data_IF_261482616532
#
_entry.id   IF_261482616532
#
_cell.length_a   1.000
_cell.length_b   1.000
_cell.length_c   1.000
_cell.angle_alpha   90.00
_cell.angle_beta   90.00
_cell.angle_gamma   90.00
#
_symmetry.space_group_name_H-M   'P 1'
#
loop_
_entity.id
_entity.type
_entity.pdbx_description
1 polymer ?
#
# COMPACT_ATOMS: atom_id res chain seq x y z
N UNK A 1 30.85 8.15 -51.87
CA UNK A 1 29.71 8.68 -51.88
C UNK A 1 28.79 8.38 -50.36
N UNK A 2 28.65 8.90 -49.60
CA UNK A 2 28.07 9.07 -48.20
C UNK A 2 26.29 8.34 -47.95
N UNK A 3 26.61 7.57 -47.26
CA UNK A 3 25.26 7.09 -46.80
C UNK A 3 24.85 8.05 -45.53
N UNK A 4 23.98 9.05 -45.23
CA UNK A 4 23.97 9.47 -43.84
C UNK A 4 22.64 8.90 -43.39
N UNK A 5 22.70 7.84 -42.10
CA UNK A 5 21.85 6.93 -41.78
C UNK A 5 20.82 7.90 -40.54
N UNK A 6 19.40 8.16 -41.42
CA UNK A 6 18.86 8.97 -40.28
C UNK A 6 18.70 8.52 -38.98
N UNK A 7 19.10 8.69 -38.41
CA UNK A 7 19.07 8.60 -36.88
C UNK A 7 17.64 9.35 -36.01
N UNK A 8 16.62 8.50 -35.84
CA UNK A 8 15.23 8.97 -35.68
C UNK A 8 16.13 9.56 -33.89
N UNK A 9 15.54 10.14 -33.42
CA UNK A 9 15.92 10.75 -31.84
C UNK A 9 14.89 9.73 -30.81
N UNK A 10 15.15 9.50 -29.80
CA UNK A 10 14.10 8.75 -29.06
C UNK A 10 13.43 9.69 -28.23
N UNK A 11 12.11 9.34 -28.61
CA UNK A 11 11.20 10.51 -27.53
C UNK A 11 11.47 10.25 -26.67
N UNK A 12 11.17 11.50 -25.43
CA UNK A 12 11.97 11.79 -24.12
C UNK A 12 10.36 11.76 -23.60
N UNK A 13 9.87 10.59 -23.08
CA UNK A 13 8.52 10.11 -22.33
C UNK A 13 8.88 9.11 -22.16
N UNK A 14 8.46 9.06 -20.27
CA UNK A 14 8.40 8.24 -19.62
C UNK A 14 8.84 6.33 -19.85
N UNK A 15 10.19 6.18 -18.75
CA UNK A 15 10.97 4.87 -19.30
C UNK A 15 10.10 3.71 -18.55
N UNK A 16 8.41 3.90 -18.48
CA UNK A 16 7.70 2.77 -18.43
C UNK A 16 7.18 2.30 -19.90
N UNK A 17 7.16 3.18 -20.79
CA UNK A 17 6.31 2.87 -22.00
C UNK A 17 6.86 1.79 -23.27
N UNK A 18 8.09 1.49 -22.85
CA UNK A 18 8.88 0.56 -23.83
C UNK A 18 7.75 -1.11 -23.78
N UNK A 19 6.79 -1.92 -23.05
CA UNK A 19 6.91 -2.67 -22.68
C UNK A 19 6.13 -3.97 -24.05
N UNK A 20 5.85 -2.66 -24.87
CA UNK A 20 4.77 -3.93 -25.94
C UNK A 20 4.98 -4.72 -27.01
N UNK A 21 6.43 -4.43 -26.73
CA UNK A 21 7.63 -5.17 -27.79
C UNK A 21 8.02 -6.38 -27.28
N UNK A 22 7.83 -6.42 -26.18
CA UNK A 22 8.39 -7.52 -25.68
C UNK A 22 7.57 -8.86 -25.40
N UNK A 23 6.07 -8.23 -25.00
CA UNK A 23 5.18 -9.55 -25.14
C UNK A 23 4.34 -10.12 -26.31
N UNK A 24 4.81 -9.79 -27.49
CA UNK A 24 4.97 -10.07 -28.59
C UNK A 24 5.74 -11.61 -28.48
N UNK A 25 7.15 -11.47 -28.54
CA UNK A 25 7.70 -12.66 -27.93
C UNK A 25 7.55 -13.09 -27.18
N UNK A 26 6.91 -13.87 -26.17
CA UNK A 26 6.74 -14.25 -25.06
C UNK A 26 5.47 -15.45 -24.97
N UNK A 27 4.49 -15.09 -25.86
CA UNK A 27 3.11 -15.33 -26.29
C UNK A 27 3.80 -17.03 -27.32
N UNK A 28 4.63 -16.73 -27.97
CA UNK A 28 5.24 -17.97 -28.73
C UNK A 28 5.88 -19.02 -27.98
N UNK A 29 6.11 -18.90 -26.62
CA UNK A 29 7.02 -20.04 -25.86
C UNK A 29 6.17 -20.90 -24.53
N UNK A 30 4.88 -20.25 -24.54
CA UNK A 30 4.32 -20.81 -23.43
C UNK A 30 2.86 -21.68 -23.68
N UNK A 31 3.08 -22.83 -24.48
CA UNK A 31 2.21 -23.80 -24.66
C UNK A 31 2.38 -24.79 -24.30
N UNK A 32 2.27 -25.07 -23.03
CA UNK A 32 2.10 -26.46 -22.40
C UNK A 32 1.88 -26.50 -20.90
N UNK A 33 0.63 -26.30 -20.41
CA UNK A 33 0.55 -26.48 -18.77
C UNK A 33 -1.04 -26.45 -18.68
N UNK A 34 -2.15 -26.93 -19.18
CA UNK A 34 -3.09 -26.43 -19.00
C UNK A 34 -3.49 -27.40 -17.71
N UNK A 35 -3.97 -26.25 -16.42
CA UNK A 35 -4.74 -26.53 -15.43
C UNK A 35 -6.09 -26.59 -15.19
N UNK A 36 -7.10 -27.06 -15.24
CA UNK A 36 -8.13 -27.35 -15.39
C UNK A 36 -8.97 -26.68 -13.82
N UNK A 37 -9.92 -25.68 -14.18
CA UNK A 37 -10.65 -24.74 -12.97
C UNK A 37 -12.05 -25.15 -13.27
N UNK A 38 -13.11 -25.86 -12.81
CA UNK A 38 -14.02 -26.41 -13.19
C UNK A 38 -14.87 -24.89 -12.32
N UNK A 39 -16.12 -24.53 -13.20
CA UNK A 39 -16.80 -23.12 -12.89
C UNK A 39 -18.17 -23.87 -12.43
N UNK A 40 -18.11 -23.25 -11.43
CA UNK A 40 -19.51 -23.08 -10.51
C UNK A 40 -20.03 -21.65 -10.01
N UNK A 41 -21.08 -21.73 -10.06
CA UNK A 41 -21.87 -20.35 -10.27
C UNK A 41 -22.33 -19.36 -9.14
N UNK A 42 -22.34 -17.81 -9.76
CA UNK A 42 -22.09 -17.34 -8.57
C UNK A 42 -23.74 -16.49 -8.50
N UNK A 43 -24.52 -16.69 -7.23
CA UNK A 43 -25.43 -16.17 -7.18
C UNK A 43 -25.04 -14.83 -6.00
N UNK A 44 -25.69 -13.85 -6.25
CA UNK A 44 -24.70 -12.67 -5.32
C UNK A 44 -25.84 -12.54 -4.05
N UNK A 45 -24.91 -11.66 -3.22
CA UNK A 45 -25.05 -10.99 -1.79
C UNK A 45 -24.66 -9.96 -1.99
N UNK A 46 -25.82 -8.84 -2.09
CA UNK A 46 -25.55 -7.32 -1.64
C UNK A 46 -25.61 -7.54 -0.41
N UNK A 47 -25.07 -7.47 0.93
CA UNK A 47 -24.95 -6.94 1.71
C UNK A 47 -23.81 -7.87 3.05
N UNK A 48 -23.01 -6.62 2.74
CA UNK A 48 -21.47 -7.50 3.93
C UNK A 48 -21.35 -6.58 5.09
N UNK A 49 -21.44 -5.08 4.24
CA UNK A 49 -20.18 -3.93 5.12
C UNK A 49 -20.68 -3.40 6.06
N UNK A 50 -21.88 -3.72 7.22
CA UNK A 50 -21.88 -3.21 8.39
C UNK A 50 -21.87 -4.56 9.64
N UNK A 51 -21.17 -5.64 9.59
CA UNK A 51 -20.49 -6.36 10.61
C UNK A 51 -19.48 -6.21 11.00
N UNK A 52 -18.73 -5.40 10.20
CA UNK A 52 -16.90 -5.42 11.09
C UNK A 52 -16.71 -4.41 12.21
N UNK A 53 -17.85 -3.65 12.31
CA UNK A 53 -17.48 -3.12 13.51
C UNK A 53 -17.62 -3.45 15.03
N UNK A 54 -17.96 -4.51 15.06
CA UNK A 54 -18.24 -5.77 16.56
C UNK A 54 -17.33 -6.61 16.99
N UNK A 55 -16.29 -6.74 15.80
CA UNK A 55 -15.21 -7.55 16.01
C UNK A 55 -15.33 -8.91 15.87
N UNK A 56 -16.39 -9.88 15.47
CA UNK A 56 -17.25 -11.04 15.41
C UNK A 56 -17.18 -11.71 13.79
N UNK A 57 -16.32 -12.15 13.42
CA UNK A 57 -16.62 -12.94 11.80
C UNK A 57 -17.23 -14.30 12.18
N UNK A 58 -18.42 -14.23 12.71
CA UNK A 58 -19.13 -15.78 12.89
C UNK A 58 -19.69 -16.38 11.11
N UNK A 59 -19.14 -17.38 10.88
CA UNK A 59 -19.50 -18.05 9.59
C UNK A 59 -20.69 -18.67 10.07
N UNK A 60 -21.53 -18.95 11.05
CA UNK A 60 -22.95 -19.84 11.09
C UNK A 60 -23.53 -19.21 10.76
N UNK A 61 -24.57 -20.41 9.21
CA UNK A 61 -25.88 -20.36 8.98
C UNK A 61 -26.82 -19.63 9.31
N UNK A 62 -27.41 -18.93 8.74
CA UNK A 62 -28.67 -18.11 9.19
C UNK A 62 -29.79 -19.76 8.88
N UNK A 63 -30.57 -19.78 10.20
CA UNK A 63 -31.80 -20.51 9.61
C UNK A 63 -32.62 -18.80 9.85
N UNK A 64 -33.84 -19.42 9.29
CA UNK A 64 -34.85 -18.37 9.68
C UNK A 64 -35.83 -18.64 10.55
N UNK A 65 -36.11 -17.87 11.36
CA UNK A 65 -37.14 -18.13 12.38
C UNK A 65 -38.03 -16.47 12.72
N UNK A 66 -39.51 -16.57 12.72
CA UNK A 66 -40.21 -15.68 12.51
C UNK A 66 -40.50 -15.06 13.70
N UNK A 67 -40.04 -13.62 13.35
CA UNK A 67 -41.34 -12.44 14.37
C UNK A 67 -42.00 -12.59 15.24
N UNK A 68 -41.89 -12.86 16.69
CA UNK A 68 -43.53 -12.54 17.52
C UNK A 68 -42.61 -11.36 17.96
N UNK A 69 -44.12 -10.66 18.55
CA UNK A 69 -43.82 -8.92 18.83
C UNK A 69 -44.00 -9.71 20.92
N UNK A 70 -43.40 -9.20 21.40
CA UNK A 70 -44.22 -8.36 22.81
C UNK A 70 -43.23 -7.83 23.84
N UNK A 71 -43.15 -7.08 24.55
CA UNK A 71 -43.10 -6.20 25.19
C UNK A 71 -42.29 -5.74 26.53
N UNK A 72 -42.25 -5.06 27.07
CA UNK A 72 -41.18 -4.53 27.91
C UNK A 72 -41.39 -4.31 29.59
N UNK A 73 -40.16 -4.55 29.84
CA UNK A 73 -40.01 -4.44 31.43
C UNK A 73 -38.25 -4.11 32.13
N UNK A 74 -38.06 -2.77 32.40
CA UNK A 74 -37.75 -1.93 33.34
C UNK A 74 -36.14 -2.78 33.92
N UNK A 75 -34.98 -2.98 33.30
CA UNK A 75 -33.46 -2.67 34.27
C UNK A 75 -33.31 -1.23 33.90
N UNK A 76 -32.98 -1.19 35.15
CA UNK A 76 -31.59 -0.21 35.18
C UNK A 76 -30.44 -0.12 34.71
N UNK A 77 -30.00 0.28 33.76
CA UNK A 77 -28.38 0.19 32.77
C UNK A 77 -27.63 1.04 34.12
N UNK A 78 -26.82 -0.07 35.09
CA UNK A 78 -25.37 0.51 35.67
C UNK A 78 -24.93 1.10 34.06
N UNK A 79 -24.51 2.42 34.82
CA UNK A 79 -23.59 3.02 33.72
C UNK A 79 -22.26 2.41 33.38
N UNK A 80 -22.48 1.57 32.44
CA UNK A 80 -20.82 0.53 31.94
C UNK A 80 -20.27 1.73 31.54
N UNK A 81 -18.97 2.05 31.40
CA UNK A 81 -17.88 3.07 31.04
C UNK A 81 -17.81 2.30 29.83
N UNK A 82 -18.38 3.63 28.81
CA UNK A 82 -17.95 3.42 27.36
C UNK A 82 -17.01 3.05 26.99
N UNK A 83 -16.69 1.82 26.36
CA UNK A 83 -15.82 1.08 25.75
C UNK A 83 -15.26 1.72 24.97
N UNK A 84 -13.72 2.28 25.39
CA UNK A 84 -12.56 3.10 24.58
C UNK A 84 -12.84 3.51 22.86
N UNK A 85 -13.25 3.96 22.07
CA UNK A 85 -13.24 4.35 20.67
C UNK A 85 -11.92 3.01 20.41
N UNK A 86 -11.89 2.49 19.04
CA UNK A 86 -11.42 1.73 18.74
C UNK A 86 -9.99 2.36 17.95
N UNK A 87 -10.40 3.67 17.77
CA UNK A 87 -9.24 4.41 17.40
C UNK A 87 -9.65 6.23 18.16
N UNK A 88 -8.26 6.79 18.15
CA UNK A 88 -7.80 8.44 18.32
C UNK A 88 -7.25 8.94 17.41
N UNK A 89 -7.63 9.52 16.67
CA UNK A 89 -6.96 10.28 15.29
C UNK A 89 -6.16 11.32 15.68
N UNK A 90 -6.23 12.04 16.49
CA UNK A 90 -5.86 13.56 16.81
C UNK A 90 -4.56 12.80 17.66
N UNK A 91 -4.76 11.49 18.20
CA UNK A 91 -3.21 10.91 18.87
C UNK A 91 -2.43 9.89 18.15
N UNK A 92 -3.31 9.63 17.16
CA UNK A 92 -2.82 8.44 15.81
C UNK A 92 -2.52 7.55 16.48
N UNK A 93 -3.70 6.95 17.54
CA UNK A 93 -4.01 5.99 18.05
C UNK A 93 -4.77 4.92 17.50
N UNK A 94 -4.51 3.53 17.34
CA UNK A 94 -5.62 2.29 17.51
C UNK A 94 -5.76 1.35 18.45
N UNK A 95 -6.55 1.33 19.08
CA UNK A 95 -6.73 0.44 20.08
C UNK A 95 -7.70 -1.30 19.29
N UNK A 96 -6.95 -2.57 20.06
CA UNK A 96 -7.36 -3.33 19.43
C UNK A 96 -7.94 -4.56 20.78
N UNK A 97 -8.51 -5.33 20.98
CA UNK A 97 -8.80 -5.86 22.17
C UNK A 97 -7.81 -6.82 22.41
N UNK A 98 -7.87 -6.91 23.82
CA UNK A 98 -6.87 -7.73 24.47
C UNK A 98 -6.90 -8.97 23.99
N UNK A 99 -5.80 -10.19 23.70
CA UNK A 99 -5.99 -11.21 23.06
C UNK A 99 -6.07 -11.30 21.49
N UNK A 100 -6.67 -10.56 20.64
CA UNK A 100 -6.78 -10.01 19.53
C UNK A 100 -5.36 -10.31 18.39
N UNK A 101 -5.34 -11.07 17.80
CA UNK A 101 -4.07 -10.43 16.67
C UNK A 101 -4.12 -9.59 15.79
N UNK A 102 -3.13 -8.54 16.14
CA UNK A 102 -2.96 -7.39 15.15
C UNK A 102 -3.33 -7.61 13.87
N UNK A 103 -3.68 -7.17 12.91
CA UNK A 103 -4.04 -7.51 11.61
C UNK A 103 -3.65 -5.84 10.80
N UNK A 104 -2.70 -6.02 9.83
CA UNK A 104 -2.27 -4.65 9.35
C UNK A 104 -2.54 -4.72 7.58
N UNK A 105 -3.13 -4.30 6.77
CA UNK A 105 -3.69 -4.53 5.05
C UNK A 105 -2.61 -3.64 5.29
N UNK A 106 -1.86 -3.70 4.31
CA UNK A 106 -1.36 -2.73 2.99
C UNK A 106 -2.02 -2.75 1.77
N UNK A 107 -2.48 -1.38 1.15
CA UNK A 107 -2.42 -1.42 0.14
C UNK A 107 -1.52 -0.23 -0.88
N UNK A 108 -1.20 -0.25 -1.57
CA UNK A 108 -0.40 0.16 -2.75
C UNK A 108 -0.75 0.27 -4.14
N UNK A 109 -0.12 1.22 -4.58
CA UNK A 109 -0.28 1.75 -6.01
C UNK A 109 -1.94 1.25 -6.70
N UNK A 110 -2.45 1.73 -5.65
CA UNK A 110 -4.23 1.63 -6.38
C UNK A 110 -4.63 2.78 -7.45
N UNK A 111 -3.45 3.87 -7.82
CA UNK A 111 -3.27 4.26 -8.75
C UNK A 111 -4.85 4.96 -9.47
N UNK A 112 -5.74 5.08 -8.61
CA UNK A 112 -7.06 5.55 -9.70
C UNK A 112 -6.77 6.74 -10.16
N UNK A 113 -7.47 6.64 -11.69
CA UNK A 113 -7.36 7.68 -12.56
C UNK A 113 -8.56 8.36 -12.98
N UNK A 114 -8.66 10.01 -12.91
CA UNK A 114 -9.84 10.24 -13.06
C UNK A 114 -10.48 10.40 -14.71
N UNK A 115 -11.49 8.96 -15.24
CA UNK A 115 -12.16 8.68 -16.55
C UNK A 115 -12.25 9.88 -16.82
N UNK A 116 -12.70 11.33 -16.57
CA UNK A 116 -13.52 12.30 -16.78
C UNK A 116 -12.29 13.60 -17.00
N UNK A 117 -11.16 13.59 -17.26
CA UNK A 117 -10.39 14.37 -17.10
C UNK A 117 -9.61 14.89 -18.59
N UNK A 118 -9.60 16.24 -18.59
CA UNK A 118 -9.65 16.32 -19.47
C UNK A 118 -7.75 16.93 -19.93
N UNK A 119 -6.91 16.78 -19.72
CA UNK A 119 -5.47 16.37 -19.67
C UNK A 119 -5.46 15.68 -20.97
N UNK A 120 -4.92 16.39 -21.72
CA UNK A 120 -4.42 15.60 -22.95
C UNK A 120 -4.08 14.62 -23.10
N UNK A 121 -4.80 13.90 -23.79
CA UNK A 121 -4.49 12.14 -24.09
C UNK A 121 -2.79 12.10 -24.75
N UNK A 122 -2.55 13.38 -24.84
CA UNK A 122 -0.92 12.77 -26.12
C UNK A 122 0.13 12.59 -25.34
N UNK A 123 -0.33 12.45 -24.01
CA UNK A 123 0.80 11.31 -23.45
C UNK A 123 0.47 9.63 -23.45
N UNK A 124 -0.42 9.52 -24.08
CA UNK A 124 -1.30 8.27 -23.71
C UNK A 124 -1.29 7.50 -24.98
N UNK A 125 -0.62 6.30 -24.97
CA UNK A 125 -0.72 5.78 -26.13
C UNK A 125 -2.04 4.81 -26.37
N UNK A 126 -3.25 4.75 -27.63
CA UNK A 126 -4.57 4.59 -27.73
C UNK A 126 -4.40 2.97 -27.00
N UNK A 127 -3.63 2.41 -27.18
CA UNK A 127 -3.51 1.04 -26.05
C UNK A 127 -3.99 1.03 -24.88
N UNK A 128 -2.91 2.07 -24.29
CA UNK A 128 -3.08 2.46 -22.94
C UNK A 128 -4.27 3.58 -22.44
N UNK A 129 -5.04 4.37 -23.38
CA UNK A 129 -6.21 5.10 -23.27
C UNK A 129 -7.24 3.65 -23.09
N UNK A 130 -7.26 2.64 -23.84
CA UNK A 130 -8.07 1.33 -23.75
C UNK A 130 -8.23 0.69 -22.23
N UNK A 131 -6.71 0.59 -22.00
CA UNK A 131 -6.71 -0.22 -20.75
C UNK A 131 -6.50 0.82 -19.44
N UNK A 132 -5.94 2.06 -19.38
CA UNK A 132 -6.18 2.81 -18.12
C UNK A 132 -7.34 3.97 -17.66
N UNK A 133 -8.25 3.66 -18.90
CA UNK A 133 -9.51 4.67 -18.89
C UNK A 133 -10.74 4.24 -19.40
N UNK A 134 -10.85 2.40 -18.74
CA UNK A 134 -12.09 1.64 -18.85
C UNK A 134 -12.90 2.54 -18.05
N UNK A 135 -14.23 2.20 -18.67
CA UNK A 135 -15.17 2.53 -17.70
C UNK A 135 -15.28 1.76 -16.64
N UNK A 136 -15.99 2.41 -15.69
CA UNK A 136 -15.61 2.02 -13.69
C UNK A 136 -14.47 1.39 -13.77
N UNK A 137 -13.75 2.36 -13.59
CA UNK A 137 -11.94 2.30 -13.37
C UNK A 137 -11.94 2.11 -11.75
N UNK A 138 -12.60 3.49 -11.55
CA UNK A 138 -12.84 3.38 -9.77
C UNK A 138 -13.26 2.40 -8.73
N UNK A 139 -15.00 2.11 -9.75
CA UNK A 139 -15.94 1.35 -9.15
C UNK A 139 -14.97 -0.46 -8.42
N UNK A 140 -14.21 -0.72 -9.44
CA UNK A 140 -13.65 -1.71 -9.67
C UNK A 140 -12.90 -1.72 -8.48
N UNK A 141 -11.57 -0.72 -9.07
CA UNK A 141 -10.65 -0.69 -7.61
C UNK A 141 -11.27 -0.93 -5.93
N UNK A 142 -12.61 0.46 -5.86
CA UNK A 142 -13.41 0.21 -4.90
C UNK A 142 -14.21 -1.42 -4.16
N UNK A 143 -14.60 -1.95 -5.36
CA UNK A 143 -14.59 -3.53 -5.10
C UNK A 143 -13.90 -4.27 -4.22
N UNK A 144 -12.67 -4.04 -5.49
CA UNK A 144 -11.17 -5.02 -4.92
C UNK A 144 -10.67 -4.86 -3.12
N UNK A 145 -10.52 -3.37 -2.97
CA UNK A 145 -10.69 -2.80 -1.59
C UNK A 145 -11.79 -3.83 -0.80
N UNK A 146 -13.04 -3.71 -1.01
CA UNK A 146 -13.96 -3.95 -0.06
C UNK A 146 -13.78 -5.58 0.26
N UNK A 147 -13.45 -6.29 -0.82
CA UNK A 147 -13.15 -7.75 -0.60
C UNK A 147 -11.94 -7.97 -0.21
N UNK A 148 -10.56 -7.15 -0.18
CA UNK A 148 -9.55 -7.52 0.88
C UNK A 148 -10.06 -7.50 2.34
N UNK A 149 -10.96 -6.18 2.31
CA UNK A 149 -11.32 -5.78 3.85
C UNK A 149 -11.76 -6.58 4.34
N UNK A 150 -13.17 -7.39 3.92
CA UNK A 150 -13.99 -8.52 4.21
C UNK A 150 -13.24 -9.86 4.58
N UNK A 151 -11.88 -10.00 3.08
CA UNK A 151 -11.05 -11.66 3.69
C UNK A 151 -10.36 -11.09 5.20
N UNK A 152 -10.01 -9.96 5.33
CA UNK A 152 -9.05 -9.84 6.16
C UNK A 152 -9.35 -9.36 7.68
N UNK A 153 -10.55 -8.48 7.23
CA UNK A 153 -11.36 -8.00 8.52
C UNK A 153 -10.05 -6.84 9.39
N UNK A 154 -9.37 -5.66 8.86
CA UNK A 154 -8.44 -5.37 9.50
C UNK A 154 -8.36 -4.78 10.61
N UNK A 155 -7.55 -4.52 11.38
CA UNK A 155 -7.94 -3.23 12.39
C UNK A 155 -6.63 -1.60 11.71
N UNK A 156 -6.19 -2.22 10.72
CA UNK A 156 -5.30 -0.60 10.10
C UNK A 156 -5.23 -1.28 8.80
N UNK A 157 -5.83 0.13 8.26
CA UNK A 157 -4.91 -0.28 6.75
C UNK A 157 -3.72 0.59 6.56
N UNK A 158 -2.70 0.33 6.33
CA UNK A 158 -1.77 1.56 6.07
C UNK A 158 -1.49 1.30 4.19
N UNK A 159 -1.22 2.94 3.59
CA UNK A 159 -1.53 2.89 2.08
C UNK A 159 -0.18 3.49 2.09
N UNK A 160 0.88 2.93 1.01
CA UNK A 160 1.86 3.32 0.71
C UNK A 160 2.10 3.80 -0.61
N UNK A 161 1.41 4.79 -0.87
CA UNK A 161 1.54 5.88 -1.49
C UNK A 161 0.92 5.27 -3.50
N UNK A 162 0.84 6.37 -4.40
CA UNK A 162 0.06 6.18 -5.50
C UNK A 162 -1.30 5.95 -5.23
N UNK A 163 -1.84 6.88 -4.27
CA UNK A 163 -2.86 6.79 -4.49
C UNK A 163 -3.76 6.76 -5.29
N UNK A 164 -3.78 8.12 -5.98
CA UNK A 164 -4.11 8.57 -7.31
C UNK A 164 -3.19 8.87 -8.27
N UNK A 165 -3.65 8.58 -9.66
CA UNK A 165 -2.56 8.98 -10.79
C UNK A 165 -2.78 10.38 -10.73
N UNK A 166 -1.93 11.17 -9.58
CA UNK A 166 -2.27 12.91 -9.61
C UNK A 166 -1.74 13.49 -10.95
N UNK A 167 -1.03 13.00 -12.26
CA UNK A 167 -1.37 14.00 -13.79
C UNK A 167 -2.50 13.39 -13.94
N UNK A 168 -3.55 12.61 -13.39
CA UNK A 168 -4.74 12.83 -14.49
C UNK A 168 -6.01 13.28 -13.45
N UNK A 169 -6.04 13.70 -12.32
CA UNK A 169 -6.23 14.36 -11.45
C UNK A 169 -6.59 16.03 -11.52
N UNK A 170 -7.22 16.46 -12.01
CA UNK A 170 -7.26 17.78 -12.78
C UNK A 170 -7.79 18.85 -11.42
N UNK A 171 -8.77 18.14 -10.41
CA UNK A 171 -9.68 18.97 -9.59
C UNK A 171 -9.27 18.56 -8.20
N UNK A 172 -8.57 17.49 -7.97
CA UNK A 172 -8.66 16.71 -6.90
C UNK A 172 -9.89 15.87 -6.50
N UNK A 173 -10.90 15.73 -7.12
CA UNK A 173 -12.36 14.44 -7.43
C UNK A 173 -11.66 13.88 -7.41
N UNK A 174 -11.11 12.85 -7.99
CA UNK A 174 -10.85 10.78 -7.97
C UNK A 174 -10.02 11.09 -6.25
N UNK A 175 -9.30 11.91 -5.97
CA UNK A 175 -9.04 11.75 -4.09
C UNK A 175 -9.77 12.09 -3.54
N UNK A 176 -10.84 13.47 -3.81
CA UNK A 176 -12.14 13.34 -2.57
C UNK A 176 -12.59 12.48 -2.71
N UNK A 177 -13.22 11.72 -3.72
CA UNK A 177 -13.90 10.37 -3.87
C UNK A 177 -13.18 9.14 -3.62
N UNK A 178 -11.81 9.37 -3.30
CA UNK A 178 -11.28 8.03 -3.24
C UNK A 178 -11.32 8.14 -1.58
N UNK A 179 -10.67 9.22 -1.04
CA UNK A 179 -10.98 9.85 0.05
C UNK A 179 -12.07 9.29 1.26
N UNK A 180 -13.47 9.61 0.35
CA UNK A 180 -15.17 9.16 0.87
C UNK A 180 -15.05 7.73 1.11
N UNK A 181 -14.63 7.15 0.29
CA UNK A 181 -14.70 6.07 0.01
C UNK A 181 -13.90 4.65 1.03
N UNK A 182 -12.45 5.24 1.21
CA UNK A 182 -11.81 4.89 2.57
C UNK A 182 -12.40 5.02 3.82
N UNK A 183 -13.07 6.02 4.05
CA UNK A 183 -13.88 6.57 5.08
C UNK A 183 -14.92 5.55 5.75
N UNK A 184 -15.65 5.40 3.86
CA UNK A 184 -16.91 4.50 4.23
C UNK A 184 -16.67 3.19 4.77
N UNK A 185 -15.09 2.82 4.94
CA UNK A 185 -14.94 1.59 5.12
C UNK A 185 -15.35 1.18 6.68
N UNK A 186 -15.32 2.61 7.40
CA UNK A 186 -15.28 2.50 8.75
C UNK A 186 -13.84 1.99 9.62
N UNK A 187 -12.71 1.77 9.38
CA UNK A 187 -11.84 1.19 9.68
C UNK A 187 -10.32 2.27 9.63
N UNK A 188 -9.53 2.63 10.46
CA UNK A 188 -8.87 3.45 10.32
C UNK A 188 -7.53 3.64 9.49
N UNK A 189 -6.82 4.40 8.74
CA UNK A 189 -6.59 3.97 7.53
C UNK A 189 -5.38 5.10 7.68
N UNK A 190 -4.16 4.72 6.92
CA UNK A 190 -2.76 5.66 7.83
C UNK A 190 -2.24 5.49 6.00
N UNK A 191 -2.10 6.74 5.11
CA UNK A 191 -2.37 6.90 3.45
C UNK A 191 -0.64 7.64 3.75
N UNK A 192 0.27 7.45 2.96
CA UNK A 192 1.70 8.28 2.80
C UNK A 192 2.00 8.68 1.22
N UNK A 193 2.25 9.06 0.71
CA UNK A 193 3.00 9.71 -0.48
C UNK A 193 3.52 8.96 -1.74
N UNK A 194 3.06 8.36 -2.34
CA UNK A 194 3.63 7.85 -3.77
C UNK A 194 4.03 9.37 -4.75
N UNK A 195 5.25 8.62 -5.49
CA UNK A 195 5.38 9.67 -6.85
C UNK A 195 4.56 10.08 -7.52
N UNK A 196 3.46 9.60 -8.18
CA UNK A 196 1.84 9.87 -8.80
C UNK A 196 1.22 10.87 -8.07
N UNK A 197 1.13 11.09 -6.35
CA UNK A 197 -0.20 11.73 -6.03
C UNK A 197 0.76 13.05 -6.15
N UNK A 198 2.15 13.34 -5.74
CA UNK A 198 2.60 14.78 -5.82
C UNK A 198 2.37 15.58 -7.23
N UNK A 199 2.09 14.85 -8.27
CA UNK A 199 1.81 14.60 -9.91
C UNK A 199 0.17 15.34 -9.87
N UNK A 200 -0.40 15.60 -9.01
CA UNK A 200 -1.63 16.67 -8.99
C UNK A 200 -1.47 17.94 -9.37
N UNK A 201 -2.76 18.37 -10.00
CA UNK A 201 -2.77 20.19 -9.97
C UNK A 201 -3.08 20.58 -9.10
N UNK A 202 -3.99 20.27 -8.31
CA UNK A 202 -4.65 20.98 -6.41
C UNK A 202 -2.90 21.01 -5.57
N UNK A 203 -1.75 20.25 -6.16
CA UNK A 203 -1.24 20.49 -5.03
C UNK A 203 -1.13 20.25 -3.61
N UNK A 204 0.22 19.89 -2.79
CA UNK A 204 0.39 18.94 -1.66
C UNK A 204 -0.10 19.67 -0.54
N UNK A 205 -0.30 20.75 -0.60
CA UNK A 205 -1.20 21.65 0.57
C UNK A 205 -2.63 21.00 0.59
N UNK A 206 -3.51 21.60 -0.61
CA UNK A 206 -4.48 20.44 -0.88
C UNK A 206 -5.06 19.13 -0.16
N UNK A 207 -4.20 18.17 -0.62
CA UNK A 207 -4.12 17.13 -0.65
C UNK A 207 -4.17 16.49 1.44
N UNK A 208 -3.00 17.23 1.42
CA UNK A 208 -2.83 17.27 3.33
C UNK A 208 -3.95 17.89 3.88
N UNK A 209 -4.44 18.41 3.40
CA UNK A 209 -5.64 19.23 3.77
C UNK A 209 -6.91 18.14 3.86
N UNK A 210 -7.40 17.93 2.75
CA UNK A 210 -8.24 16.75 2.23
C UNK A 210 -7.74 15.15 3.34
N UNK A 211 -6.86 15.01 3.61
CA UNK A 211 -6.52 13.55 4.20
C UNK A 211 -6.19 14.14 5.87
N UNK A 212 -6.50 15.16 5.98
CA UNK A 212 -6.48 15.65 7.89
C UNK A 212 -8.05 16.21 7.76
N UNK A 213 -8.62 16.44 7.18
CA UNK A 213 -10.42 16.25 7.04
C UNK A 213 -11.00 14.92 7.11
N UNK A 214 -10.62 13.78 6.63
CA UNK A 214 -11.26 13.10 6.52
C UNK A 214 -11.42 12.17 7.70
N UNK A 215 -12.61 11.38 8.25
CA UNK A 215 -12.98 11.01 9.68
C UNK A 215 -11.81 9.61 10.39
N UNK A 216 -11.63 8.75 9.33
CA UNK A 216 -11.13 7.62 9.81
C UNK A 216 -9.51 7.81 9.52
N UNK A 217 -9.03 8.83 8.72
CA UNK A 217 -7.48 9.07 8.20
C UNK A 217 -6.55 9.56 9.55
N UNK A 218 -5.39 8.79 9.33
CA UNK A 218 -5.09 9.16 10.61
C UNK A 218 -2.98 10.00 10.03
N UNK A 219 -3.57 10.74 8.95
CA UNK A 219 -2.71 11.43 7.91
C UNK A 219 -2.14 12.35 8.81
N UNK A 220 -0.82 12.55 9.37
CA UNK A 220 -0.49 13.79 9.57
C UNK A 220 1.14 13.84 9.21
N UNK A 221 1.35 15.41 9.90
CA UNK A 221 3.08 15.46 9.72
C UNK A 221 3.97 15.83 11.18
N UNK A 222 5.08 15.18 11.50
CA UNK A 222 5.39 15.48 12.77
C UNK A 222 6.79 15.62 12.14
N UNK A 223 7.12 16.10 11.08
CA UNK A 223 8.58 16.68 11.14
C UNK A 223 8.84 18.15 10.57
N UNK A 224 9.37 19.15 11.35
CA UNK A 224 9.24 20.36 11.17
C UNK A 224 9.84 20.97 9.89
N UNK A 225 10.62 20.08 9.09
CA UNK A 225 11.08 20.95 7.74
C UNK A 225 10.30 20.23 7.04
N UNK A 226 10.20 21.37 5.68
CA UNK A 226 9.50 20.99 5.08
C UNK A 226 9.66 20.51 3.62
N UNK A 227 11.66 20.44 3.83
CA UNK A 227 12.32 19.86 3.05
C UNK A 227 12.23 17.97 3.09
N UNK A 228 12.02 17.41 4.42
CA UNK A 228 11.26 16.05 5.02
C UNK A 228 10.20 15.74 4.37
N UNK A 229 9.46 16.59 3.63
CA UNK A 229 8.29 15.81 2.69
C UNK A 229 7.07 16.27 3.70
N UNK A 230 6.28 15.72 3.97
CA UNK A 230 4.77 15.89 4.02
C UNK A 230 4.42 14.31 4.76
N UNK A 231 3.65 14.01 5.59
CA UNK A 231 2.80 12.57 6.19
C UNK A 231 4.10 12.26 6.57
N UNK A 232 5.07 12.19 7.28
CA UNK A 232 5.73 11.64 8.19
C UNK A 232 5.59 11.59 9.73
N UNK A 233 4.84 10.50 10.01
CA UNK A 233 4.69 10.43 11.26
C UNK A 233 4.36 8.46 11.88
N UNK A 234 3.63 8.47 13.15
CA UNK A 234 3.71 7.48 13.50
C UNK A 234 2.09 7.09 13.72
N UNK A 235 1.75 6.00 13.82
CA UNK A 235 0.50 5.04 14.24
C UNK A 235 0.92 4.04 15.99
N UNK A 236 0.24 4.66 16.86
CA UNK A 236 0.54 3.72 17.83
C UNK A 236 -0.19 2.62 18.21
N UNK A 237 -0.22 1.63 18.48
CA UNK A 237 -1.23 0.57 18.55
C UNK A 237 -1.29 -0.03 20.04
N UNK A 238 -2.42 0.23 20.27
CA UNK A 238 -2.69 -0.37 22.00
C UNK A 238 -3.69 -1.48 21.90
N UNK A 239 -3.40 -2.80 23.17
CA UNK A 239 -3.97 -3.76 22.91
C UNK A 239 -4.06 -3.85 24.78
N UNK A 240 -5.24 -4.12 24.76
CA UNK A 240 -5.89 -4.14 26.07
C UNK A 240 -4.75 -2.83 27.21
N UNK A 241 -4.99 -1.56 27.07
CA UNK A 241 -4.14 -0.42 27.28
C UNK A 241 -2.66 -0.33 27.16
N UNK A 242 -2.04 -1.42 26.88
CA UNK A 242 -0.49 -1.09 26.66
C UNK A 242 -0.13 -1.37 25.12
N UNK A 243 0.81 -0.29 24.90
CA UNK A 243 1.33 -0.14 23.72
C UNK A 243 2.13 -1.00 23.30
N UNK A 244 1.76 -1.43 22.24
CA UNK A 244 2.48 -3.17 21.58
C UNK A 244 2.98 -2.76 20.40
N UNK A 245 2.60 -1.88 19.51
CA UNK A 245 3.35 -2.16 18.19
C UNK A 245 3.23 -0.74 17.78
N UNK A 246 4.37 -0.25 16.82
CA UNK A 246 4.74 1.01 16.13
C UNK A 246 4.38 1.03 14.85
N UNK A 247 3.79 2.17 13.69
CA UNK A 247 3.70 1.85 12.58
C UNK A 247 4.30 3.30 12.43
N UNK A 248 5.60 3.55 11.41
CA UNK A 248 6.01 4.64 11.47
C UNK A 248 6.10 4.70 8.74
N UNK A 249 5.06 5.77 9.39
CA UNK A 249 5.07 6.28 7.85
C UNK A 249 5.79 7.30 7.08
N UNK A 250 6.46 7.31 6.03
CA UNK A 250 7.74 8.32 5.86
C UNK A 250 7.16 8.37 4.74
N UNK A 251 7.79 9.55 4.23
CA UNK A 251 7.28 10.32 3.09
C UNK A 251 8.80 9.83 2.25
N UNK A 252 8.88 8.86 1.44
CA UNK A 252 10.17 8.71 0.45
C UNK A 252 10.33 9.48 -1.08
N UNK A 253 9.72 10.58 -0.88
CA UNK A 253 9.18 11.67 -1.78
C UNK A 253 9.16 11.05 -2.98
N UNK A 254 8.85 12.15 -4.01
CA UNK A 254 8.91 11.87 -5.63
C UNK A 254 9.99 11.64 -6.45
N UNK A 255 10.04 11.77 -7.57
CA UNK A 255 11.28 11.93 -8.56
C UNK A 255 11.49 12.69 -8.58
N UNK A 256 12.65 13.29 -8.92
CA UNK A 256 13.49 14.50 -9.33
C UNK A 256 13.82 14.35 -11.03
N UNK A 257 13.21 14.89 -11.83
CA UNK A 257 13.96 15.38 -13.20
C UNK A 257 15.26 15.63 -13.31
N UNK A 258 16.11 15.08 -13.85
CA UNK A 258 17.07 15.59 -14.08
C UNK A 258 16.74 16.46 -15.15
N UNK A 259 17.93 17.77 -15.06
CA UNK A 259 17.49 18.69 -15.87
C UNK A 259 18.18 18.37 -17.68
N UNK A 260 19.00 17.06 -17.73
CA UNK A 260 19.43 16.87 -19.04
C UNK A 260 19.56 15.23 -19.46
N UNK A 261 18.42 14.69 -18.68
CA UNK A 261 18.23 13.23 -18.93
C UNK A 261 16.85 12.48 -18.31
N UNK A 262 16.08 12.22 -19.48
CA UNK A 262 14.85 11.65 -19.35
C UNK A 262 14.62 10.60 -18.11
N UNK A 263 15.91 10.97 -16.95
CA UNK A 263 15.71 9.87 -16.44
C UNK A 263 14.89 10.71 -14.62
N UNK A 264 13.95 9.68 -14.35
CA UNK A 264 13.22 10.45 -13.09
C UNK A 264 14.37 9.38 -12.10
N UNK A 265 14.70 10.48 -10.60
CA UNK A 265 15.75 10.31 -9.94
C UNK A 265 15.16 10.15 -8.47
N UNK A 266 14.94 9.06 -8.12
CA UNK A 266 14.33 9.08 -6.50
C UNK A 266 14.94 10.24 -5.80
N UNK A 267 14.09 11.05 -4.61
CA UNK A 267 14.65 11.79 -3.98
C UNK A 267 14.71 10.53 -2.45
N UNK A 268 15.46 11.46 -1.40
CA UNK A 268 16.37 10.70 -0.03
C UNK A 268 15.14 10.45 0.90
N UNK A 269 15.18 9.36 1.68
CA UNK A 269 14.88 9.52 3.05
C UNK A 269 15.66 10.31 3.61
N UNK A 270 15.56 11.58 4.67
CA UNK A 270 16.23 12.15 5.07
C UNK A 270 16.97 12.05 6.58
N UNK A 271 17.96 12.56 7.64
CA UNK A 271 18.39 12.35 8.15
C UNK A 271 17.17 13.15 9.30
N UNK A 272 16.45 13.92 9.01
CA UNK A 272 15.43 14.10 10.13
C UNK A 272 14.21 13.06 10.28
N UNK A 273 14.05 12.80 9.88
CA UNK A 273 12.80 11.55 9.11
C UNK A 273 13.14 10.41 10.38
N UNK A 274 14.60 9.94 10.05
CA UNK A 274 15.66 9.15 10.63
C UNK A 274 15.52 9.56 12.43
N UNK A 275 15.68 10.79 12.66
CA UNK A 275 16.09 11.61 13.97
C UNK A 275 14.59 11.34 14.29
N UNK A 276 13.30 11.90 13.55
CA UNK A 276 11.93 11.70 14.31
C UNK A 276 11.72 10.25 14.75
N UNK A 277 11.80 9.51 14.04
CA UNK A 277 11.78 7.80 14.33
C UNK A 277 12.62 7.29 15.49
N UNK A 278 13.52 7.63 15.85
CA UNK A 278 14.56 7.57 16.86
C UNK A 278 14.27 8.38 18.29
N UNK A 279 13.76 9.62 18.02
CA UNK A 279 12.58 9.91 19.27
C UNK A 279 11.20 9.35 19.30
N UNK A 280 10.47 9.34 18.27
CA UNK A 280 9.57 8.28 18.80
C UNK A 280 9.34 7.03 18.91
N UNK A 281 10.35 6.38 19.02
CA UNK A 281 10.72 4.98 19.85
C UNK A 281 11.16 4.66 21.17
N UNK A 282 11.83 5.96 21.30
CA UNK A 282 12.27 6.19 22.47
C UNK A 282 11.34 6.80 23.58
N UNK A 283 10.53 7.41 23.12
CA UNK A 283 8.73 7.99 23.89
C UNK A 283 8.12 6.50 23.88
N UNK A 284 8.09 5.37 22.74
CA UNK A 284 7.60 4.37 22.84
C UNK A 284 7.91 3.19 23.99
N UNK A 285 9.04 3.60 24.16
CA UNK A 285 10.21 2.66 25.05
C UNK A 285 9.70 2.59 26.10
N UNK A 286 9.97 4.32 26.42
CA UNK A 286 9.44 4.61 28.07
C UNK A 286 8.45 4.78 28.46
N UNK A 287 7.64 4.99 27.35
CA UNK A 287 5.57 4.82 27.78
C UNK A 287 5.58 3.15 27.85
N UNK A 288 5.91 1.86 27.13
CA UNK A 288 5.88 0.79 27.43
C UNK A 288 7.23 0.07 28.68
N UNK A 289 8.04 0.85 29.23
CA UNK A 289 8.96 0.47 29.99
C UNK A 289 9.72 -0.69 29.21
N UNK A 290 9.86 -0.98 28.07
CA UNK A 290 10.39 -2.12 26.98
C UNK A 290 10.69 -1.66 25.69
N UNK A 291 11.36 -2.00 24.79
CA UNK A 291 11.31 -2.13 23.63
C UNK A 291 9.93 -2.42 22.88
N UNK A 292 9.47 -1.18 21.79
CA UNK A 292 8.46 -1.57 21.35
C UNK A 292 8.77 -2.08 19.75
N UNK A 293 8.20 -3.31 19.31
CA UNK A 293 8.01 -3.81 18.24
C UNK A 293 7.41 -2.66 16.46
N UNK A 294 8.08 -2.30 15.85
CA UNK A 294 7.78 -1.26 15.06
C UNK A 294 7.32 -2.26 13.57
N UNK A 295 6.60 -1.36 12.67
CA UNK A 295 6.51 -1.73 11.15
C UNK A 295 7.17 -0.08 10.70
N UNK A 296 7.56 -0.56 9.51
CA UNK A 296 7.88 1.28 8.96
C UNK A 296 7.43 0.82 7.61
N UNK A 297 6.91 1.91 6.75
CA UNK A 297 6.36 1.83 5.80
C UNK A 297 6.49 3.26 4.67
N UNK A 298 7.14 3.11 3.53
CA UNK A 298 6.82 4.53 2.35
C UNK A 298 6.97 3.81 1.07
N UNK A 299 6.98 5.00 0.30
CA UNK A 299 6.37 4.33 -1.35
C UNK A 299 7.77 3.61 -2.12
N UNK A 300 8.55 4.33 -2.66
CA UNK A 300 10.17 3.98 -3.28
C UNK A 300 10.32 3.31 -2.41
N UNK A 301 10.89 1.78 -2.87
CA UNK A 301 11.75 1.16 -2.57
C UNK A 301 13.33 1.55 -1.75
N UNK A 302 13.72 1.15 -0.86
CA UNK A 302 15.12 2.05 -1.04
C UNK A 302 16.47 1.09 -1.17
N UNK A 303 17.43 1.30 -1.58
CA UNK A 303 18.69 0.43 -1.25
C UNK A 303 19.26 -0.99 -0.55
N UNK A 304 18.72 -1.09 0.79
CA UNK A 304 18.26 -2.06 1.90
C UNK A 304 17.20 -2.81 1.47
N UNK A 305 16.29 -2.59 0.80
CA UNK A 305 15.84 -3.65 0.37
C UNK A 305 16.02 -4.34 -1.14
N UNK A 306 16.61 -3.96 -2.16
CA UNK A 306 17.25 -4.18 -2.53
C UNK A 306 18.99 -4.83 -2.50
N UNK A 307 19.23 -4.38 -1.15
CA UNK A 307 20.39 -5.11 -0.93
C UNK A 307 20.29 -6.52 -0.27
N UNK A 308 19.15 -6.33 0.60
CA UNK A 308 18.68 -7.53 1.34
C UNK A 308 18.68 -8.96 0.05
N UNK A 309 17.91 -8.32 -0.90
CA UNK A 309 17.67 -9.61 -1.99
C UNK A 309 18.60 -10.19 -2.72
N UNK A 310 19.68 -8.50 -2.76
CA UNK A 310 20.92 -9.23 -3.58
C UNK A 310 21.46 -10.30 -2.32
N UNK A 311 22.10 -10.23 -0.98
CA UNK A 311 22.45 -11.24 -0.11
C UNK A 311 22.02 -12.03 -0.40
N UNK A 312 20.73 -12.74 -0.43
CA UNK A 312 19.67 -13.51 -0.48
C UNK A 312 20.40 -14.27 -2.09
N UNK A 313 20.55 -13.79 -2.40
CA UNK A 313 21.22 -14.36 -4.18
C UNK A 313 19.80 -14.20 -4.82
N UNK A 314 18.83 -13.35 -4.64
CA UNK A 314 17.85 -13.18 -5.79
C UNK A 314 18.49 -11.77 -6.71
N UNK A 315 18.66 -12.03 -7.66
CA UNK A 315 18.38 -11.02 -8.86
C UNK A 315 18.17 -9.38 -8.90
N UNK A 316 18.93 -8.62 -8.94
CA UNK A 316 18.63 -7.29 -8.95
C UNK A 316 19.37 -6.15 -9.64
N UNK A 317 18.67 -6.02 -10.61
CA UNK A 317 19.74 -5.44 -11.89
C UNK A 317 19.24 -4.19 -12.16
N UNK A 318 19.30 -2.98 -11.95
CA UNK A 318 19.10 -1.25 -12.35
C UNK A 318 19.19 -1.78 -13.85
N UNK A 319 17.80 -1.42 -14.39
CA UNK A 319 17.76 -1.00 -15.34
C UNK A 319 17.50 -2.13 -16.94
N UNK A 320 17.39 -3.59 -16.31
CA UNK A 320 17.36 -4.46 -17.05
C UNK A 320 15.70 -5.13 -16.37
N UNK A 321 14.97 -5.61 -17.69
CA UNK A 321 13.85 -6.58 -17.54
C UNK A 321 14.78 -8.02 -16.90
N UNK A 322 14.28 -8.51 -15.82
CA UNK A 322 14.86 -9.99 -15.01
C UNK A 322 13.44 -10.74 -15.57
N UNK A 323 13.84 -12.09 -16.03
CA UNK A 323 12.74 -12.64 -16.19
C UNK A 323 12.38 -13.26 -14.49
N UNK A 324 10.84 -13.87 -14.57
CA UNK A 324 10.15 -14.31 -13.52
C UNK A 324 11.26 -14.84 -12.57
N UNK A 325 11.57 -13.94 -11.22
CA UNK A 325 12.89 -14.54 -10.28
C UNK A 325 11.26 -15.25 -9.33
N UNK A 326 11.39 -16.09 -8.71
CA UNK A 326 10.65 -16.74 -7.48
C UNK A 326 11.50 -16.66 -6.39
N UNK A 327 11.40 -16.59 -5.11
CA UNK A 327 12.17 -16.94 -3.80
C UNK A 327 12.19 -18.60 -3.77
N UNK A 328 13.21 -19.08 -3.90
CA UNK A 328 13.38 -20.11 -3.47
C UNK A 328 14.00 -20.92 -1.77
N UNK A 329 14.22 -19.77 -1.05
CA UNK A 329 14.13 -20.13 0.52
C UNK A 329 12.90 -20.24 1.02
N UNK A 330 12.92 -20.82 2.53
CA UNK A 330 11.58 -21.27 3.10
C UNK A 330 11.23 -20.01 3.63
N UNK A 331 10.08 -19.43 3.92
CA UNK A 331 9.40 -17.82 4.69
C UNK A 331 9.32 -17.06 2.90
N UNK A 332 10.22 -16.83 2.37
CA UNK A 332 10.40 -15.77 1.27
C UNK A 332 9.16 -15.82 0.10
N UNK A 333 8.63 -14.92 -0.27
CA UNK A 333 7.50 -15.68 -1.24
C UNK A 333 7.70 -13.95 -2.40
N UNK A 334 7.04 -14.38 -2.92
CA UNK A 334 6.36 -13.09 -4.41
C UNK A 334 7.42 -13.30 -5.24
N UNK A 335 7.30 -12.44 -6.02
CA UNK A 335 8.04 -11.86 -7.59
C UNK A 335 8.82 -11.30 -7.82
N UNK A 336 9.91 -11.21 -8.46
CA UNK A 336 10.76 -9.86 -8.98
C UNK A 336 11.17 -10.06 -10.53
N UNK A 337 9.99 -9.30 -10.86
CA UNK A 337 10.01 -9.19 -12.66
C UNK A 337 10.37 -7.58 -13.33
N UNK A 338 10.74 -6.95 -12.53
CA UNK A 338 11.27 -5.51 -12.94
C UNK A 338 11.91 -5.25 -12.43
N UNK A 339 13.09 -3.86 -12.65
CA UNK A 339 14.06 -3.12 -11.94
C UNK A 339 13.52 -2.08 -12.05
N UNK A 340 14.04 -1.35 -10.60
CA UNK A 340 13.99 -0.21 -9.91
C UNK A 340 14.93 1.17 -9.72
N UNK A 341 14.81 2.07 -9.56
CA UNK A 341 16.02 3.01 -8.95
C UNK A 341 15.28 2.89 -7.48
N UNK A 342 16.15 2.62 -6.62
CA UNK A 342 16.15 2.80 -4.90
C UNK A 342 16.32 4.46 -5.01
N UNK A 343 15.21 4.63 -3.90
CA UNK A 343 15.76 5.99 -2.97
C UNK A 343 16.92 5.86 -2.04
N UNK A 344 17.16 6.66 -1.72
CA UNK A 344 18.82 6.94 -1.39
C UNK A 344 18.18 6.90 0.45
N UNK A 345 19.21 6.58 0.82
CA UNK A 345 19.07 6.56 2.86
C UNK A 345 20.27 7.10 3.12
N UNK A 346 20.21 7.55 4.43
CA UNK A 346 21.35 8.15 5.28
C UNK A 346 21.79 6.49 5.55
N UNK A 347 23.59 6.65 6.10
CA UNK A 347 24.28 5.84 6.32
C UNK A 347 23.43 4.91 7.72
N UNK A 348 24.21 3.90 7.59
CA UNK A 348 23.38 2.72 8.24
C UNK A 348 21.53 2.52 8.30
N UNK A 349 20.89 3.14 8.00
CA UNK A 349 19.84 2.92 7.79
C UNK A 349 19.11 1.95 8.30
N UNK A 350 19.26 0.46 7.67
CA UNK A 350 19.20 -0.85 8.11
C UNK A 350 19.28 -0.86 9.65
N UNK A 351 20.76 -0.51 10.63
CA UNK A 351 20.21 -0.68 11.86
C UNK A 351 20.38 0.52 12.62
N UNK A 352 19.58 1.65 11.82
CA UNK A 352 18.78 2.44 12.39
C UNK A 352 17.09 2.07 12.85
N UNK A 353 16.70 1.45 11.90
CA UNK A 353 15.60 0.50 11.87
C UNK A 353 15.49 -0.23 12.70
N UNK A 354 16.53 -1.36 13.00
CA UNK A 354 16.75 -2.41 14.07
C UNK A 354 16.44 -1.19 15.19
N UNK A 355 17.26 -0.68 15.17
CA UNK A 355 17.33 0.52 16.61
C UNK A 355 16.29 1.35 17.22
N UNK A 356 15.14 1.30 16.37
CA UNK A 356 13.69 1.50 16.56
C UNK A 356 12.79 0.73 16.77
N UNK A 357 13.09 -0.34 16.96
CA UNK A 357 12.33 -1.68 17.02
C UNK A 357 11.69 -2.21 15.20
N UNK A 358 12.28 -1.72 14.72
CA UNK A 358 11.17 -2.27 13.43
C UNK A 358 11.58 -3.53 12.93
N UNK A 359 10.97 -4.55 13.10
CA UNK A 359 10.66 -5.82 12.29
C UNK A 359 10.20 -6.02 10.98
N UNK A 360 9.62 -5.06 10.18
CA UNK A 360 9.31 -5.61 9.09
C UNK A 360 8.72 -4.18 8.01
N UNK A 361 9.17 -3.88 7.23
CA UNK A 361 9.31 -2.62 6.12
C UNK A 361 8.14 -3.16 4.76
N UNK A 362 7.75 -2.23 4.77
CA UNK A 362 6.63 -2.14 3.74
C UNK A 362 7.04 -0.93 2.49
N UNK A 363 7.04 -1.73 1.31
CA UNK A 363 7.51 -0.38 0.02
C UNK A 363 5.90 -0.86 -0.92
N UNK A 364 5.90 -0.08 -2.08
CA UNK A 364 5.15 0.23 -3.01
C UNK A 364 6.02 0.19 -4.19
N UNK A 365 5.51 1.63 -5.07
CA UNK A 365 5.90 1.67 -6.26
C UNK A 365 6.39 0.66 -7.68
N UNK A 366 6.82 -0.70 -7.16
CA UNK A 366 7.39 -1.81 -8.19
C UNK A 366 6.11 -2.20 -8.06
N UNK A 367 5.17 -2.17 -9.52
CA UNK A 367 3.94 -3.03 -10.07
C UNK A 367 4.27 -4.44 -10.24
N UNK A 368 5.60 -4.38 -11.08
CA UNK A 368 6.19 -6.12 -10.93
C UNK A 368 7.04 -6.92 -9.80
N UNK A 369 6.86 -6.14 -9.31
CA UNK A 369 7.91 -6.87 -7.54
C UNK A 369 7.18 -6.82 -6.46
N UNK A 370 6.83 -8.05 -5.81
CA UNK A 370 5.97 -8.06 -4.46
C UNK A 370 6.85 -9.09 -3.83
N UNK A 371 8.14 -9.34 -3.59
CA UNK A 371 8.66 -10.47 -2.93
C UNK A 371 8.70 -9.94 -1.56
N UNK A 372 8.71 -10.36 -0.90
CA UNK A 372 8.77 -10.35 0.77
C UNK A 372 9.82 -11.36 1.30
N UNK A 373 10.90 -10.82 1.59
CA UNK A 373 11.89 -11.66 2.34
C UNK A 373 12.69 -11.05 4.35
N UNK A 374 12.98 -12.15 4.35
CA UNK A 374 13.86 -12.07 5.70
C UNK A 374 15.39 -11.95 5.57
N UNK A 375 15.76 -10.58 6.00
CA UNK A 375 16.97 -10.58 6.43
C UNK A 375 17.09 -9.29 7.42
N UNK A 376 18.35 -9.98 8.21
CA UNK A 376 19.09 -9.37 9.43
C UNK A 376 18.25 -9.04 10.66
N UNK A 377 17.12 -9.66 10.52
CA UNK A 377 15.82 -9.59 11.58
C UNK A 377 14.49 -8.82 11.09
N UNK A 378 15.19 -8.14 9.89
CA UNK A 378 13.78 -7.28 9.20
C UNK A 378 13.39 -8.34 8.14
N UNK A 379 11.85 -8.28 7.94
CA UNK A 379 10.93 -8.94 6.63
C UNK A 379 10.92 -7.83 5.93
N UNK A 380 12.00 -7.57 4.82
CA UNK A 380 11.39 -6.26 3.68
C UNK A 380 10.50 -7.16 2.77
N UNK A 381 9.16 -6.23 2.45
CA UNK A 381 8.37 -6.58 2.04
C UNK A 381 8.17 -5.58 0.76
N UNK A 382 7.73 -5.52 -0.78
CA UNK A 382 7.22 -4.73 -1.75
C UNK A 382 5.77 -5.53 -1.39
N UNK A 383 4.68 -4.36 -1.24
CA UNK A 383 3.39 -4.83 -1.71
C UNK A 383 2.98 -5.42 -2.73
N UNK A 384 1.72 -6.12 -2.87
CA UNK A 384 1.11 -6.38 -4.25
C UNK A 384 0.42 -5.36 -4.99
N UNK A 385 0.44 -4.85 -5.87
CA UNK A 385 -0.20 -4.09 -6.48
C UNK A 385 -1.67 -4.04 -6.07
N UNK A 386 -2.38 -3.20 -5.32
CA UNK A 386 -3.94 -2.82 -5.30
C UNK A 386 -4.58 -2.54 -6.69
N UNK A 387 -4.37 -1.27 -7.03
CA UNK A 387 -5.19 -1.00 -8.49
C UNK A 387 -4.58 -1.65 -9.39
N UNK A 388 -5.62 -1.99 -10.41
CA UNK A 388 -5.81 -2.91 -11.38
C UNK A 388 -5.56 -2.40 -13.12
N UNK A 389 -5.56 -1.11 -13.05
CA UNK A 389 -4.51 -0.09 -14.24
C UNK A 389 -3.31 0.18 -13.76
N UNK A 390 -2.76 0.49 -14.91
CA UNK A 390 -1.87 0.29 -15.62
C UNK A 390 -0.87 -1.32 -15.43
N UNK A 391 -0.04 -1.28 -15.33
CA UNK A 391 1.27 -2.54 -15.70
C UNK A 391 1.68 -3.18 -14.42
N UNK A 392 0.98 -4.77 -13.58
CA UNK A 392 1.74 -5.41 -12.87
C UNK A 392 1.78 -6.97 -12.91
N UNK A 393 2.01 -7.32 -12.30
CA UNK A 393 2.08 -9.08 -12.27
C UNK A 393 0.85 -10.07 -12.53
N UNK A 394 0.77 -10.43 -14.03
CA UNK A 394 -0.69 -10.83 -14.29
C UNK A 394 -1.02 -11.93 -13.10
N UNK A 395 -2.39 -11.71 -13.16
CA UNK A 395 -3.35 -12.34 -11.95
C UNK A 395 -2.84 -12.22 -9.96
N UNK A 396 -1.24 -11.16 -10.14
CA UNK A 396 -1.32 -11.15 -8.98
C UNK A 396 -1.89 -9.34 -8.12
N UNK A 397 -2.90 -9.05 -8.43
CA UNK A 397 -3.27 -7.65 -7.91
C UNK A 397 -4.09 -8.13 -6.44
N UNK A 398 -4.19 -7.37 -5.81
CA UNK A 398 -4.73 -7.42 -4.06
C UNK A 398 -4.05 -6.62 -3.49
N UNK A 399 -3.92 -7.22 -2.24
CA UNK A 399 -3.45 -6.24 -0.98
C UNK A 399 -2.51 -7.14 -0.17
N UNK A 400 -1.40 -6.91 0.70
CA UNK A 400 -0.67 -7.37 1.86
C UNK A 400 -1.03 -7.56 3.07
N UNK A 401 -1.08 -8.57 3.82
CA UNK A 401 -1.84 -8.67 5.31
C UNK A 401 -0.58 -9.38 5.94
N UNK A 402 -0.25 -8.17 6.88
CA UNK A 402 1.03 -8.30 8.14
C UNK A 402 -0.42 -8.83 9.17
N UNK A 403 -0.06 -9.83 9.83
CA UNK A 403 -0.55 -10.93 11.18
C UNK A 403 0.54 -10.49 12.00
N UNK A 404 0.08 -10.03 13.71
CA UNK A 404 1.20 -10.24 14.65
C UNK A 404 0.76 -10.69 15.33
N UNK A 405 1.59 -11.78 15.72
CA UNK A 405 1.49 -12.54 17.35
C UNK A 405 2.95 -12.77 18.37
N UNK A 406 2.67 -11.87 19.54
CA UNK A 406 3.87 -11.69 20.32
C UNK A 406 4.43 -10.88 19.73
N UNK A 407 4.58 -9.99 19.12
CA UNK A 407 5.13 -9.04 18.24
C UNK A 407 5.87 -9.59 17.28
N UNK A 408 5.62 -10.87 16.80
CA UNK A 408 6.58 -11.24 15.32
C UNK A 408 5.24 -11.50 14.29
N UNK A 409 5.68 -10.63 12.87
CA UNK A 409 4.88 -10.13 11.94
C UNK A 409 4.78 -11.66 11.19
N UNK A 410 3.52 -12.31 10.61
CA UNK A 410 3.32 -12.95 9.76
C UNK A 410 2.85 -12.36 8.77
N UNK A 411 3.99 -12.30 7.47
CA UNK A 411 3.38 -11.38 6.24
C UNK A 411 2.81 -12.52 4.98
N UNK A 412 1.83 -12.22 4.40
CA UNK A 412 1.11 -12.59 3.07
C UNK A 412 0.62 -11.75 1.96
N UNK A 413 0.59 -12.14 1.06
CA UNK A 413 -0.37 -11.59 -0.19
C UNK A 413 -1.62 -12.02 -0.23
N UNK A 414 -2.59 -11.25 -0.38
CA UNK A 414 -3.63 -11.57 -0.43
C UNK A 414 -4.20 -10.77 -1.93
N UNK A 415 -4.45 -11.98 -2.86
CA UNK A 415 -4.72 -11.67 -4.22
C UNK A 415 -6.39 -11.74 -4.32
N UNK A 416 -7.26 -10.33 -5.12
CA UNK A 416 -8.00 -10.17 -5.09
C UNK A 416 -8.92 -11.34 -6.14
N UNK A 417 -10.01 -12.38 -6.51
CA UNK A 417 -10.04 -12.94 -7.07
C UNK A 417 -10.43 -12.45 -8.92
N UNK A 418 -10.41 -11.42 -9.13
CA UNK A 418 -10.86 -10.97 -10.11
C UNK A 418 -9.67 -11.46 -11.28
N UNK A 419 -10.66 -12.04 -12.10
CA UNK A 419 -10.49 -12.63 -13.40
C UNK A 419 -10.20 -11.59 -14.22
N UNK A 420 -9.04 -11.10 -14.71
CA UNK A 420 -8.47 -9.85 -15.92
C UNK A 420 -7.59 -10.87 -16.38
#
# INVERSE_FOLDING_TARGET
MTNAALRGKPDAGNPHVRFDEVEAALTATSRRGSLLYTRRGFVGLAAGAALCANGVCDTGALKDKPLTDNDPAGASAAAGEASPAMFDKAAGVVRIPKGERLRILQLTDTQIIDSAQRRSPKRLSPSEIKKWLPENAEANCYSHIRDLVAQTCPHLIIMTGDNVYGEFDDSGRVLAEFIGFMDSLGIPWAPIWGNHDQESAVGNAAMCAAYGAASNCLFRTETENPADGTGNYAVRIYQGGKLVEMVYMLDSHGCSRAAEKSIRIPRSITENQCRMMERLAKEAEREAGRPVPAIAAWHIPTKEFFGACKALGYPTKVGTVIGVTVPARPGDFGAIQETSIPTATPERFAERLRGCGVIAVFAGHCHKINISVMWNGIRWTMGMKTGTYDYHINGAIGGTLAEFHDGVPTVRHIPTLAGY
#
